data_IF_255064074954
#
_entry.id   IF_255064074954
#
_cell.length_a   1.000
_cell.length_b   1.000
_cell.length_c   1.000
_cell.angle_alpha   90.00
_cell.angle_beta   90.00
_cell.angle_gamma   90.00
#
_symmetry.space_group_name_H-M   'P 1'
#
loop_
_entity.id
_entity.type
_entity.pdbx_description
1 polymer ?
#
# COMPACT_ATOMS: atom_id res chain seq x y z
N UNK A 1 -9.59 37.25 -24.86
CA UNK A 1 -10.19 37.52 -23.58
C UNK A 1 -9.97 36.56 -22.43
N UNK A 2 -8.26 36.64 -22.18
CA UNK A 2 -8.50 35.60 -20.94
C UNK A 2 -8.75 35.88 -19.82
N UNK A 3 -9.72 34.95 -18.39
CA UNK A 3 -9.97 35.28 -17.37
C UNK A 3 -9.10 35.62 -16.78
N UNK A 4 -8.48 36.84 -16.00
CA UNK A 4 -8.05 37.26 -14.95
C UNK A 4 -7.86 36.07 -13.30
N UNK A 5 -6.91 34.83 -13.23
CA UNK A 5 -6.87 34.15 -12.46
C UNK A 5 -6.81 35.59 -11.16
N UNK A 6 -8.06 35.56 -10.26
CA UNK A 6 -7.59 36.44 -9.00
C UNK A 6 -6.59 35.67 -8.31
N UNK A 7 -5.85 36.98 -7.80
CA UNK A 7 -4.78 36.67 -7.14
C UNK A 7 -5.45 35.78 -5.51
N UNK A 8 -5.34 35.08 -5.50
CA UNK A 8 -5.99 33.99 -4.59
C UNK A 8 -4.45 34.53 -3.34
N UNK A 9 -4.79 35.49 -2.41
CA UNK A 9 -3.87 35.48 -1.16
C UNK A 9 -4.21 34.22 -0.60
N UNK A 10 -2.40 33.34 -0.22
CA UNK A 10 -2.38 32.22 0.31
C UNK A 10 -2.55 32.27 1.69
N UNK A 11 -3.97 33.21 2.65
CA UNK A 11 -4.30 32.74 3.92
C UNK A 11 -4.84 31.53 3.88
N UNK A 12 -4.22 30.91 4.97
CA UNK A 12 -4.33 29.46 5.53
C UNK A 12 -5.43 29.58 5.77
N UNK A 13 -6.83 28.36 4.78
CA UNK A 13 -7.98 28.42 5.70
C UNK A 13 -8.30 27.83 7.15
N UNK A 14 -9.42 27.95 7.64
CA UNK A 14 -9.60 26.86 8.68
C UNK A 14 -10.01 25.46 8.42
N UNK A 15 -9.67 24.59 9.38
CA UNK A 15 -9.89 23.34 9.46
C UNK A 15 -11.12 23.04 8.92
N UNK A 16 -12.50 23.97 9.14
CA UNK A 16 -13.53 23.21 8.34
C UNK A 16 -13.51 23.50 6.99
N UNK A 17 -12.45 23.81 6.14
CA UNK A 17 -12.39 24.29 4.77
C UNK A 17 -12.50 22.65 4.19
N UNK A 18 -11.51 22.00 5.01
CA UNK A 18 -10.63 20.95 4.64
C UNK A 18 -11.60 19.91 4.61
N UNK A 19 -12.71 19.67 5.48
CA UNK A 19 -13.99 18.30 5.29
C UNK A 19 -14.06 17.98 4.86
N UNK A 20 -13.79 16.51 4.79
CA UNK A 20 -14.50 15.91 3.24
C UNK A 20 -16.35 16.09 3.41
N UNK A 21 -17.00 16.88 2.26
CA UNK A 21 -18.26 16.92 1.97
C UNK A 21 -19.11 15.99 1.61
N UNK A 22 -18.44 15.19 1.27
CA UNK A 22 -19.32 13.85 0.67
C UNK A 22 -18.47 12.26 1.00
N UNK A 23 -19.67 11.49 0.01
CA UNK A 23 -19.23 9.72 0.50
C UNK A 23 -17.06 9.79 -0.55
N UNK A 24 -16.92 8.80 -0.10
CA UNK A 24 -15.33 8.59 -0.06
C UNK A 24 -16.03 7.00 -1.45
N UNK A 25 -14.49 7.21 -2.52
CA UNK A 25 -14.66 5.93 -3.21
C UNK A 25 -13.14 5.45 -2.67
N UNK A 26 -13.51 4.15 -2.73
CA UNK A 26 -12.46 3.17 -2.96
C UNK A 26 -11.48 3.05 -3.80
N UNK A 27 -10.31 3.01 -3.35
CA UNK A 27 -8.93 2.43 -4.39
C UNK A 27 -8.21 1.28 -4.35
N UNK A 28 -7.97 0.90 -4.96
CA UNK A 28 -7.49 -0.76 -4.73
C UNK A 28 -6.45 -0.55 -3.66
N UNK A 29 -7.07 -1.99 -3.11
CA UNK A 29 -6.40 -2.41 -1.41
C UNK A 29 -6.26 -3.94 -1.49
N UNK A 30 -5.47 -4.27 -0.91
CA UNK A 30 -5.82 -6.21 0.02
C UNK A 30 -5.95 -6.06 1.30
N UNK A 31 -6.47 -6.88 1.66
CA UNK A 31 -7.03 -7.11 2.81
C UNK A 31 -6.54 -8.65 3.74
N UNK A 32 -6.42 -8.47 4.87
CA UNK A 32 -6.20 -9.91 5.56
C UNK A 32 -6.47 -10.33 7.10
N UNK A 33 -7.34 -10.75 7.36
CA UNK A 33 -7.47 -11.27 9.03
C UNK A 33 -6.07 -11.46 9.60
N UNK A 34 -5.56 -10.89 10.85
CA UNK A 34 -4.19 -11.05 10.95
C UNK A 34 -4.24 -11.62 12.26
N UNK A 35 -4.84 -11.18 13.25
CA UNK A 35 -5.40 -12.02 14.62
C UNK A 35 -7.53 -12.50 14.33
N UNK A 36 -7.87 -12.58 15.29
CA UNK A 36 -9.20 -12.84 15.57
C UNK A 36 -9.75 -11.57 15.91
N UNK A 37 -9.24 -10.63 16.20
CA UNK A 37 -9.44 -8.95 16.95
C UNK A 37 -9.21 -8.27 15.38
N UNK A 38 -7.83 -8.32 14.62
CA UNK A 38 -7.47 -7.62 13.83
C UNK A 38 -6.95 -8.07 12.36
N UNK A 39 -7.51 -6.83 11.21
CA UNK A 39 -7.19 -6.97 9.98
C UNK A 39 -6.02 -5.78 9.43
N UNK A 40 -5.25 -6.31 8.38
CA UNK A 40 -4.47 -5.65 7.54
C UNK A 40 -5.22 -5.36 6.57
N UNK A 41 -4.99 -3.77 6.24
CA UNK A 41 -5.22 -3.29 4.70
C UNK A 41 -3.83 -2.83 4.38
N UNK A 42 -3.85 -3.30 2.88
CA UNK A 42 -2.47 -3.25 2.10
C UNK A 42 -2.70 -2.35 0.75
N UNK A 43 -2.13 -1.25 0.76
CA UNK A 43 -2.79 -0.25 -0.73
C UNK A 43 -1.31 -0.55 -1.44
N UNK A 44 -1.56 -0.76 -3.09
CA UNK A 44 -1.34 -1.04 -4.15
C UNK A 44 0.34 -0.56 -4.21
N UNK A 45 0.46 0.52 -3.42
CA UNK A 45 1.96 1.20 -3.58
C UNK A 45 2.28 1.13 -1.99
N UNK A 46 2.13 0.00 -1.06
CA UNK A 46 2.53 -0.45 0.03
C UNK A 46 2.43 0.09 1.35
N UNK A 47 1.64 1.00 1.42
CA UNK A 47 1.14 1.39 2.70
C UNK A 47 0.31 0.52 2.82
N UNK A 48 0.36 0.48 4.73
CA UNK A 48 -0.11 -1.02 5.30
C UNK A 48 -0.94 -0.08 6.72
N UNK A 49 -1.93 -0.70 6.87
CA UNK A 49 -3.31 -0.23 8.23
C UNK A 49 -3.53 -1.06 8.82
N UNK A 50 -3.11 -1.39 10.37
CA UNK A 50 -3.51 -2.76 11.37
C UNK A 50 -4.93 -1.64 11.76
N UNK A 51 -6.14 -2.43 11.35
CA UNK A 51 -7.90 -1.84 11.84
C UNK A 51 -8.24 -3.39 13.03
N UNK A 52 -9.18 -2.80 13.27
CA UNK A 52 -10.05 -3.57 14.65
C UNK A 52 -10.57 -4.56 13.23
N UNK A 53 -10.94 -5.93 13.69
CA UNK A 53 -11.91 -6.68 12.79
C UNK A 53 -13.35 -6.10 12.76
N UNK A 54 -13.36 -5.82 11.20
CA UNK A 54 -14.74 -5.65 10.86
C UNK A 54 -14.94 -4.27 10.13
N UNK A 55 -13.70 -3.06 10.74
CA UNK A 55 -13.82 -2.16 9.93
C UNK A 55 -13.31 -2.33 8.42
N UNK A 56 -12.85 -3.45 7.54
CA UNK A 56 -12.76 -3.37 6.37
C UNK A 56 -14.59 -3.30 5.58
N UNK A 57 -15.14 -4.38 6.39
CA UNK A 57 -16.55 -4.64 5.97
C UNK A 57 -17.25 -3.12 6.04
N UNK A 58 -17.07 -2.53 6.97
CA UNK A 58 -17.21 -1.16 7.36
C UNK A 58 -16.71 -0.21 5.96
N UNK A 59 -16.21 0.27 5.56
CA UNK A 59 -15.14 0.58 4.34
C UNK A 59 -15.60 0.05 3.51
N UNK A 60 -15.70 -1.13 2.82
CA UNK A 60 -16.71 -1.46 1.86
C UNK A 60 -17.64 -1.44 1.64
N UNK A 61 -18.88 -1.62 2.61
CA UNK A 61 -19.95 -1.18 3.09
C UNK A 61 -20.69 0.16 3.05
N UNK A 62 -19.34 1.34 2.92
CA UNK A 62 -19.83 2.46 2.98
C UNK A 62 -20.06 2.93 4.22
N UNK A 63 -19.88 2.40 5.31
CA UNK A 63 -20.17 3.05 6.15
C UNK A 63 -19.50 3.49 7.25
N UNK A 64 -18.29 4.40 6.61
CA UNK A 64 -17.66 5.15 7.21
C UNK A 64 -18.42 6.57 7.35
N UNK A 65 -17.37 7.31 7.79
CA UNK A 65 -17.71 8.73 8.19
C UNK A 65 -16.66 9.40 8.35
N UNK A 66 -16.32 11.08 7.81
CA UNK A 66 -15.21 11.64 8.53
C UNK A 66 -15.97 12.35 9.99
N UNK A 67 -17.55 12.18 10.38
CA UNK A 67 -17.86 12.94 11.53
C UNK A 67 -17.83 11.79 12.80
N UNK A 68 -17.70 11.01 12.01
CA UNK A 68 -17.82 9.86 13.46
C UNK A 68 -16.51 9.05 13.58
N UNK A 69 -15.59 8.51 12.50
CA UNK A 69 -14.31 8.48 12.38
C UNK A 69 -13.26 8.87 12.13
N UNK A 70 -12.74 10.51 12.38
CA UNK A 70 -12.05 11.39 11.72
C UNK A 70 -10.71 10.88 11.64
N UNK A 71 -9.77 10.01 12.71
CA UNK A 71 -8.51 9.78 12.96
C UNK A 71 -8.64 8.85 11.39
N UNK A 72 -9.26 7.43 11.39
CA UNK A 72 -9.12 6.43 10.88
C UNK A 72 -9.46 6.74 9.08
N UNK A 73 -10.30 7.92 8.80
CA UNK A 73 -10.85 8.57 7.69
C UNK A 73 -9.22 9.34 6.57
N UNK A 74 -8.77 9.66 7.87
CA UNK A 74 -7.67 10.59 7.58
C UNK A 74 -6.92 9.76 6.97
N UNK A 75 -6.10 8.83 7.85
CA UNK A 75 -5.51 7.63 8.00
C UNK A 75 -5.70 6.86 6.35
N UNK A 76 -6.96 6.21 6.18
CA UNK A 76 -7.74 5.31 4.64
C UNK A 76 -7.31 6.69 3.67
N UNK A 77 -6.96 7.94 3.77
CA UNK A 77 -7.15 8.91 3.40
C UNK A 77 -5.44 9.06 2.58
N UNK A 78 -4.87 9.30 3.23
CA UNK A 78 -3.31 9.40 3.37
C UNK A 78 -2.64 8.19 2.69
N UNK A 79 -2.61 7.08 3.23
CA UNK A 79 -3.02 5.88 2.95
C UNK A 79 -2.81 5.35 1.41
N UNK A 80 -3.75 5.93 0.76
CA UNK A 80 -4.51 5.82 -0.78
C UNK A 80 -5.33 4.28 -1.02
N UNK A 81 -6.19 4.35 0.43
CA UNK A 81 -7.19 3.15 0.20
C UNK A 81 -8.49 3.92 0.30
N UNK A 82 -9.08 5.14 0.08
CA UNK A 82 -9.87 5.94 -0.29
C UNK A 82 -9.24 7.34 -0.39
N UNK A 83 -10.50 8.01 -1.51
CA UNK A 83 -10.55 9.52 -1.98
C UNK A 83 -11.91 10.20 -1.66
N UNK A 84 -11.89 10.94 -1.10
CA UNK A 84 -12.63 12.24 -1.34
C UNK A 84 -13.17 12.99 -2.60
N UNK A 85 -13.02 12.59 -3.66
CA UNK A 85 -12.90 13.04 -4.89
C UNK A 85 -13.24 12.29 -6.29
N UNK A 86 -13.86 12.40 -6.98
CA UNK A 86 -14.35 11.39 -7.82
C UNK A 86 -13.15 11.59 -9.33
N UNK A 87 -12.19 11.96 -8.90
CA UNK A 87 -10.86 12.55 -9.31
C UNK A 87 -9.87 12.27 -9.07
N UNK A 88 -8.76 11.52 -9.18
CA UNK A 88 -7.43 11.72 -8.15
C UNK A 88 -6.49 12.64 -7.62
N UNK A 89 -6.77 13.80 -7.10
CA UNK A 89 -5.34 15.01 -7.15
C UNK A 89 -4.44 14.67 -7.51
N UNK A 90 -3.71 13.35 -6.75
CA UNK A 90 -2.72 12.82 -6.59
C UNK A 90 -2.02 11.79 -7.20
N UNK A 91 -2.78 11.41 -8.78
CA UNK A 91 -2.51 10.45 -9.05
C UNK A 91 -1.31 10.26 -10.05
N UNK A 92 -0.88 11.14 -10.19
CA UNK A 92 0.63 10.73 -10.80
C UNK A 92 1.42 10.82 -9.87
N UNK A 93 1.75 11.47 -8.46
CA UNK A 93 2.45 10.50 -7.16
C UNK A 93 1.89 9.23 -7.07
N UNK A 94 1.18 8.88 -7.06
CA UNK A 94 0.79 7.05 -6.88
C UNK A 94 0.94 6.60 -7.97
N UNK A 95 0.71 6.85 -8.89
CA UNK A 95 1.56 5.85 -10.26
C UNK A 95 3.25 5.78 -10.30
N UNK A 96 3.47 6.43 -9.59
CA UNK A 96 5.29 7.12 -9.42
C UNK A 96 5.96 6.37 -8.27
N UNK A 97 5.19 5.90 -7.20
CA UNK A 97 5.14 5.25 -5.44
C UNK A 97 4.75 3.44 -5.89
N UNK A 98 4.11 3.40 -7.16
CA UNK A 98 3.89 2.21 -7.80
C UNK A 98 5.03 1.64 -8.67
N UNK A 99 5.45 2.12 -9.66
CA UNK A 99 6.41 2.12 -10.40
C UNK A 99 7.35 1.59 -9.80
N UNK A 100 7.57 2.55 -8.65
CA UNK A 100 9.27 2.62 -7.71
C UNK A 100 9.17 1.64 -6.61
N UNK A 101 7.68 1.09 -6.45
CA UNK A 101 7.98 -0.57 -5.88
C UNK A 101 7.70 -1.40 -6.65
N UNK A 102 7.57 -1.35 -7.57
CA UNK A 102 7.39 -2.60 -8.68
C UNK A 102 8.68 -2.56 -9.35
N UNK A 103 9.16 -1.66 -9.33
CA UNK A 103 10.81 -1.69 -10.12
C UNK A 103 11.63 -2.68 -9.95
N UNK A 104 11.67 -3.95 -9.49
CA UNK A 104 11.77 -5.07 -8.92
C UNK A 104 11.28 -6.10 -10.09
N UNK A 105 10.38 -5.92 -10.80
CA UNK A 105 9.59 -6.31 -11.84
C UNK A 105 10.56 -6.20 -13.10
N UNK A 106 11.15 -5.21 -13.51
CA UNK A 106 12.28 -4.26 -14.47
C UNK A 106 13.19 -5.19 -14.17
N UNK A 107 14.06 -5.29 -13.48
CA UNK A 107 15.13 -6.10 -12.66
C UNK A 107 15.32 -7.51 -12.74
N UNK A 108 14.24 -8.31 -13.70
CA UNK A 108 14.53 -9.90 -13.53
C UNK A 108 15.70 -9.97 -12.64
N UNK A 109 15.67 -11.19 -12.37
CA UNK A 109 16.37 -12.33 -10.61
C UNK A 109 17.32 -11.65 -10.81
N UNK A 110 17.43 -10.41 -9.40
CA UNK A 110 18.24 -9.99 -8.85
C UNK A 110 19.33 -11.00 -8.20
N UNK A 111 18.69 -12.22 -8.15
CA UNK A 111 19.84 -12.52 -7.26
C UNK A 111 19.79 -13.79 -8.58
N UNK A 112 21.01 -13.95 -9.01
CA UNK A 112 22.01 -15.06 -9.89
C UNK A 112 22.72 -16.04 -8.87
N UNK A 113 22.01 -17.43 -8.50
CA UNK A 113 23.06 -18.45 -7.87
C UNK A 113 23.24 -19.55 -8.59
N UNK A 114 24.97 -19.74 -8.68
CA UNK A 114 25.35 -20.55 -9.18
C UNK A 114 26.31 -21.91 -8.45
N UNK A 115 25.32 -22.80 -8.70
CA UNK A 115 25.96 -24.13 -8.20
C UNK A 115 26.70 -24.83 -9.53
N UNK A 116 27.90 -24.33 -9.04
CA UNK A 116 28.99 -25.05 -10.00
C UNK A 116 30.04 -26.30 -9.82
N UNK A 117 29.39 -26.28 -8.35
CA UNK A 117 29.84 -28.07 -8.40
C UNK A 117 28.51 -28.76 -7.09
N UNK A 118 27.93 -29.80 -6.72
CA UNK A 118 27.77 -30.36 -5.67
C UNK A 118 28.58 -31.95 -5.12
N UNK A 119 29.90 -31.09 -5.23
CA UNK A 119 30.76 -31.51 -4.55
C UNK A 119 30.60 -31.11 -2.89
N UNK A 120 30.72 -31.86 -1.81
CA UNK A 120 31.49 -31.45 -0.75
C UNK A 120 31.25 -32.66 0.65
N UNK A 121 32.29 -32.33 1.23
CA UNK A 121 32.88 -33.42 2.60
C UNK A 121 32.00 -33.57 3.17
N UNK A 122 31.16 -32.47 3.53
CA UNK A 122 30.66 -32.39 4.98
C UNK A 122 28.95 -32.69 4.97
N UNK A 123 28.86 -33.83 6.01
CA UNK A 123 27.23 -34.14 5.77
C UNK A 123 26.72 -33.40 7.46
N UNK A 124 25.93 -32.15 6.67
CA UNK A 124 24.95 -31.43 7.60
C UNK A 124 23.47 -32.03 7.49
N UNK A 125 23.02 -32.20 8.76
CA UNK A 125 21.22 -32.65 8.76
C UNK A 125 20.66 -31.79 8.13
N UNK A 126 21.28 -30.19 8.32
CA UNK A 126 20.06 -29.23 7.84
C UNK A 126 20.93 -29.00 5.97
N UNK A 127 21.54 -29.68 5.49
CA UNK A 127 21.60 -29.76 4.20
C UNK A 127 20.47 -30.04 3.36
N UNK A 128 19.58 -28.91 2.33
CA UNK A 128 18.10 -29.46 1.80
C UNK A 128 19.10 -30.02 0.23
N UNK A 129 20.05 -30.46 -0.08
CA UNK A 129 20.82 -30.45 -1.69
C UNK A 129 21.63 -31.87 -1.40
N UNK A 130 21.37 -33.09 -1.95
CA UNK A 130 22.01 -34.53 -2.08
C UNK A 130 23.24 -33.95 -2.37
N UNK A 131 24.20 -34.31 -1.62
CA UNK A 131 25.85 -34.01 -1.63
C UNK A 131 26.12 -35.33 -2.76
N UNK A 132 27.46 -35.53 -3.40
CA UNK A 132 28.41 -36.22 -4.04
C UNK A 132 29.99 -35.98 -3.70
N UNK A 133 29.93 -37.39 -3.33
CA UNK A 133 31.23 -37.19 -2.63
C UNK A 133 32.38 -37.32 -4.41
N UNK A 134 33.64 -37.15 -3.82
CA UNK A 134 34.74 -37.29 -5.30
C UNK A 134 35.01 -38.75 -5.43
N UNK A 135 34.70 -39.86 -4.48
CA UNK A 135 34.64 -40.84 -4.78
C UNK A 135 33.22 -42.05 -5.59
N UNK A 136 32.73 -41.54 -6.33
CA UNK A 136 32.14 -41.68 -7.01
C UNK A 136 31.98 -41.53 -8.47
#
# INVERSE_FOLDING_TARGET
MQPTLARMTRKFNDLSTYAPTGSYFLLPFRFHVLTPEKEVLVSEVGDYLLVPRGTVARLVERELSYAEDPDLYADLLAGFFITDAPELPLLDVLATRYRTKKAFLENFTALHIFVVTLRCEHTCHYCQVSRVTADK
#
